data_IF_958059874480
#
_entry.id   IF_958059874480
#
_cell.length_a   1.000
_cell.length_b   1.000
_cell.length_c   1.000
_cell.angle_alpha   90.00
_cell.angle_beta   90.00
_cell.angle_gamma   90.00
#
_symmetry.space_group_name_H-M   'P 1'
#
loop_
_entity.id
_entity.type
_entity.pdbx_description
1 polymer ?
#
# COMPACT_ATOMS: atom_id res chain seq x y z
N UNK A 1 36.85 -47.91 45.42
CA UNK A 1 37.76 -47.34 44.41
C UNK A 1 37.39 -47.74 43.24
N UNK A 2 36.93 -46.74 42.24
CA UNK A 2 37.35 -47.35 41.02
C UNK A 2 36.70 -45.81 40.08
N UNK A 3 37.36 -44.75 40.03
CA UNK A 3 37.10 -43.95 39.51
C UNK A 3 37.36 -44.00 37.40
N UNK A 4 35.87 -44.47 37.22
CA UNK A 4 35.54 -44.38 35.71
C UNK A 4 35.34 -42.98 35.26
N UNK A 5 36.28 -42.28 34.67
CA UNK A 5 36.22 -41.60 33.91
C UNK A 5 35.26 -41.14 32.68
N UNK A 6 34.35 -40.46 32.40
CA UNK A 6 33.37 -40.21 31.18
C UNK A 6 34.15 -39.55 30.26
N UNK A 7 34.85 -39.99 29.45
CA UNK A 7 35.04 -39.52 28.35
C UNK A 7 34.44 -39.23 27.67
N UNK A 8 34.60 -37.83 27.49
CA UNK A 8 33.98 -36.68 26.11
C UNK A 8 33.85 -36.90 25.06
N UNK A 9 32.31 -36.72 25.11
CA UNK A 9 31.65 -36.95 23.72
C UNK A 9 32.58 -36.59 22.52
N UNK A 10 33.42 -36.25 22.04
CA UNK A 10 34.48 -35.89 20.92
C UNK A 10 33.50 -34.86 19.82
N UNK A 11 33.76 -33.71 19.52
CA UNK A 11 33.00 -32.53 19.51
C UNK A 11 33.28 -32.96 17.75
N UNK A 12 33.60 -33.88 17.25
CA UNK A 12 33.60 -34.01 15.56
C UNK A 12 32.38 -34.82 15.48
N UNK A 13 31.65 -35.72 16.29
CA UNK A 13 30.85 -36.08 16.39
C UNK A 13 29.18 -35.35 16.17
N UNK A 14 29.62 -34.24 17.36
CA UNK A 14 28.24 -33.09 16.98
C UNK A 14 28.47 -32.71 15.74
N UNK A 15 29.30 -32.66 15.34
CA UNK A 15 29.52 -31.70 14.06
C UNK A 15 29.10 -32.67 12.47
N UNK A 16 29.48 -34.02 12.57
CA UNK A 16 29.04 -34.75 11.67
C UNK A 16 27.31 -35.15 12.28
N UNK A 17 26.33 -35.55 13.11
CA UNK A 17 25.41 -35.67 13.30
C UNK A 17 24.43 -33.83 12.69
N UNK A 18 25.46 -32.78 12.93
CA UNK A 18 24.40 -31.62 12.35
C UNK A 18 24.65 -31.57 10.82
N UNK A 19 25.75 -32.07 10.42
CA UNK A 19 26.02 -32.16 8.58
C UNK A 19 24.99 -33.43 8.24
N UNK A 20 24.45 -34.62 9.17
CA UNK A 20 23.79 -35.36 8.37
C UNK A 20 22.19 -34.89 8.23
N UNK A 21 21.96 -34.08 9.38
CA UNK A 21 20.64 -33.61 9.74
C UNK A 21 20.26 -32.46 9.22
N UNK A 22 21.30 -31.79 8.44
CA UNK A 22 21.27 -30.84 7.23
C UNK A 22 21.08 -31.41 6.12
N UNK A 23 22.02 -32.25 5.32
CA UNK A 23 21.44 -33.60 4.21
C UNK A 23 20.39 -34.08 4.32
N UNK A 24 19.85 -34.42 5.13
CA UNK A 24 18.41 -35.10 5.67
C UNK A 24 17.14 -34.31 4.89
N UNK A 25 17.95 -33.09 5.63
CA UNK A 25 16.78 -31.96 5.69
C UNK A 25 16.95 -31.39 4.05
N UNK A 26 17.65 -31.10 3.55
CA UNK A 26 18.04 -30.67 2.03
C UNK A 26 17.14 -31.51 1.24
N UNK A 27 17.60 -32.97 1.25
CA UNK A 27 16.50 -34.12 0.96
C UNK A 27 15.54 -34.55 0.94
N UNK A 28 14.78 -34.08 2.15
CA UNK A 28 13.22 -34.11 2.53
C UNK A 28 12.48 -32.84 1.84
N UNK A 29 12.90 -31.55 1.57
CA UNK A 29 12.87 -30.61 0.95
C UNK A 29 12.91 -30.21 -0.22
N UNK A 30 13.91 -31.14 -1.15
CA UNK A 30 14.20 -31.61 -2.66
C UNK A 30 12.83 -32.37 -2.86
N UNK A 31 12.45 -33.76 -2.05
CA UNK A 31 11.57 -34.23 -2.37
C UNK A 31 10.02 -34.01 -2.30
N UNK A 32 10.08 -33.11 -1.23
CA UNK A 32 8.61 -32.37 -1.02
C UNK A 32 8.24 -31.02 -2.10
N UNK A 33 9.26 -30.38 -2.88
CA UNK A 33 9.23 -29.26 -4.05
C UNK A 33 9.11 -30.02 -4.94
N UNK A 34 9.49 -31.36 -5.04
CA UNK A 34 9.48 -32.34 -6.39
C UNK A 34 7.37 -33.11 -6.43
N UNK A 35 6.74 -33.07 -5.15
CA UNK A 35 5.63 -33.62 -5.33
C UNK A 35 4.95 -32.38 -5.35
N UNK A 36 5.01 -31.47 -4.77
CA UNK A 36 4.17 -30.03 -4.99
C UNK A 36 4.77 -28.71 -6.10
N UNK A 37 5.44 -29.58 -7.33
CA UNK A 37 5.22 -28.93 -8.35
C UNK A 37 4.76 -27.96 -8.83
N UNK A 38 3.22 -28.39 -8.91
CA UNK A 38 2.32 -27.50 -9.46
C UNK A 38 2.33 -26.33 -8.68
N UNK A 39 2.15 -26.90 -7.09
CA UNK A 39 1.75 -25.16 -6.31
C UNK A 39 3.30 -24.56 -7.04
N UNK A 40 4.83 -24.75 -7.10
CA UNK A 40 5.83 -23.97 -6.89
C UNK A 40 5.45 -23.31 -8.60
N UNK A 41 4.89 -24.16 -9.35
CA UNK A 41 4.40 -23.43 -10.98
C UNK A 41 4.11 -22.07 -10.71
N UNK A 42 3.22 -22.21 -9.78
CA UNK A 42 1.96 -21.15 -9.89
C UNK A 42 2.75 -19.79 -9.14
N UNK A 43 3.17 -20.27 -7.65
CA UNK A 43 4.15 -19.18 -7.05
C UNK A 43 5.29 -18.90 -7.82
N UNK A 44 5.94 -19.45 -8.50
CA UNK A 44 7.11 -18.82 -9.09
C UNK A 44 6.88 -17.33 -9.98
N UNK A 45 5.77 -17.61 -10.98
CA UNK A 45 5.71 -16.39 -12.20
C UNK A 45 5.62 -15.35 -10.79
N UNK A 46 4.72 -15.10 -9.92
CA UNK A 46 4.12 -14.25 -8.95
C UNK A 46 5.41 -13.18 -8.45
N UNK A 47 6.20 -14.65 -7.45
CA UNK A 47 7.39 -13.88 -7.31
C UNK A 47 8.23 -13.39 -8.29
N UNK A 48 8.39 -13.79 -9.57
CA UNK A 48 9.32 -13.16 -10.21
C UNK A 48 8.62 -11.87 -10.54
N UNK A 49 7.37 -11.82 -10.62
CA UNK A 49 7.02 -10.32 -11.04
C UNK A 49 7.25 -9.51 -9.75
N UNK A 50 7.05 -9.68 -8.40
CA UNK A 50 7.82 -8.88 -7.11
C UNK A 50 9.06 -8.53 -7.69
N UNK A 51 9.70 -9.62 -7.77
CA UNK A 51 11.10 -9.42 -7.55
C UNK A 51 11.56 -8.12 -8.40
N UNK A 52 11.03 -8.80 -10.10
CA UNK A 52 11.39 -7.66 -10.89
C UNK A 52 10.70 -6.13 -10.46
N UNK A 53 9.38 -6.07 -10.34
CA UNK A 53 8.73 -5.10 -10.50
C UNK A 53 8.73 -3.89 -9.26
N UNK A 54 9.08 -5.66 -7.76
CA UNK A 54 8.69 -4.70 -6.44
C UNK A 54 10.47 -4.44 -6.05
N UNK A 55 11.04 -5.33 -5.91
CA UNK A 55 12.42 -5.46 -5.35
C UNK A 55 13.34 -4.54 -6.20
N UNK A 56 13.60 -4.36 -7.35
CA UNK A 56 14.29 -3.49 -8.47
C UNK A 56 13.76 -2.24 -8.16
N UNK A 57 12.44 -1.80 -7.52
CA UNK A 57 12.25 -0.52 -7.77
C UNK A 57 12.48 -0.06 -6.36
N UNK A 58 12.69 -0.98 -5.58
CA UNK A 58 13.09 -0.52 -3.96
C UNK A 58 14.66 0.25 -3.99
N UNK A 59 15.38 -0.55 -4.87
CA UNK A 59 16.75 -0.57 -5.62
C UNK A 59 17.18 0.91 -5.59
N UNK A 60 15.79 1.70 -6.53
CA UNK A 60 15.61 2.90 -6.81
C UNK A 60 15.58 4.03 -5.42
N UNK A 61 15.44 3.33 -4.30
CA UNK A 61 15.42 4.30 -3.25
C UNK A 61 16.68 5.08 -2.91
N UNK A 62 17.80 4.07 -3.16
CA UNK A 62 19.31 4.71 -3.01
C UNK A 62 18.72 6.19 -4.03
N UNK A 63 19.13 6.83 -4.95
CA UNK A 63 18.46 7.86 -5.39
C UNK A 63 18.21 8.84 -4.38
N UNK A 64 17.37 8.63 -3.08
CA UNK A 64 17.32 9.93 -1.84
C UNK A 64 18.18 10.02 -1.52
N UNK A 65 19.45 9.62 -1.63
CA UNK A 65 20.81 9.65 -0.96
C UNK A 65 21.97 10.24 -2.29
N UNK A 66 21.59 10.05 -2.94
CA UNK A 66 22.56 10.36 -4.33
C UNK A 66 22.74 12.03 -5.21
N UNK A 67 23.44 12.86 -5.63
CA UNK A 67 23.13 14.01 -6.22
C UNK A 67 22.90 12.99 -7.90
N UNK A 68 21.34 12.54 -8.15
CA UNK A 68 21.35 11.68 -9.24
C UNK A 68 21.36 12.37 -10.29
N UNK A 69 22.55 11.70 -11.44
CA UNK A 69 22.07 12.68 -12.40
C UNK A 69 22.22 11.43 -13.35
N UNK A 70 20.80 11.28 -14.68
CA UNK A 70 20.09 10.18 -15.25
C UNK A 70 21.57 9.50 -16.31
N UNK A 71 22.28 10.48 -16.76
CA UNK A 71 23.86 10.01 -17.59
C UNK A 71 24.61 9.17 -16.67
N UNK A 72 24.91 9.25 -15.28
CA UNK A 72 25.86 8.35 -14.79
C UNK A 72 25.04 7.20 -13.98
N UNK A 73 23.53 7.01 -14.27
CA UNK A 73 22.84 6.35 -13.68
C UNK A 73 23.17 6.17 -12.04
N UNK A 74 22.19 5.65 -11.44
CA UNK A 74 22.02 5.15 -9.91
C UNK A 74 23.57 4.65 -9.62
N UNK A 75 24.58 4.26 -9.83
CA UNK A 75 25.47 3.82 -8.90
C UNK A 75 26.87 4.50 -9.72
N UNK A 76 26.69 5.48 -10.82
CA UNK A 76 27.50 6.42 -11.00
C UNK A 76 27.42 7.63 -10.48
N UNK A 77 26.35 7.51 -9.70
CA UNK A 77 26.10 9.18 -9.31
C UNK A 77 26.69 9.34 -7.68
N UNK A 78 27.21 10.48 -7.80
CA UNK A 78 28.50 10.87 -6.63
C UNK A 78 26.93 10.94 -5.03
N UNK A 79 27.41 10.37 -3.73
CA UNK A 79 26.60 11.05 -2.94
C UNK A 79 26.30 12.38 -2.43
N UNK A 80 24.93 12.47 -2.29
CA UNK A 80 24.78 13.73 -1.49
C UNK A 80 25.82 14.44 -0.52
N UNK A 81 25.83 15.64 0.10
CA UNK A 81 26.37 16.17 0.94
C UNK A 81 26.02 16.05 1.68
N UNK A 82 26.52 16.34 3.48
CA UNK A 82 26.46 15.16 4.66
C UNK A 82 25.94 13.83 4.72
N UNK A 83 26.58 12.86 4.34
CA UNK A 83 26.68 11.69 4.25
C UNK A 83 25.68 11.21 3.47
N UNK A 84 25.09 11.94 2.39
CA UNK A 84 24.07 11.46 1.64
C UNK A 84 22.58 12.28 2.45
N UNK A 85 22.51 12.73 3.25
CA UNK A 85 21.29 12.89 3.24
C UNK A 85 21.12 14.68 3.44
N UNK A 86 21.53 15.44 2.41
CA UNK A 86 21.72 16.69 2.12
C UNK A 86 19.99 17.25 1.38
N UNK A 87 19.48 15.97 0.61
CA UNK A 87 18.07 15.65 0.48
C UNK A 87 17.20 16.16 1.43
N UNK A 88 17.24 15.29 2.27
CA UNK A 88 16.34 14.92 3.87
C UNK A 88 16.46 16.50 4.27
N UNK A 89 17.23 16.99 4.65
CA UNK A 89 18.03 18.22 5.53
C UNK A 89 17.30 19.58 4.34
N UNK A 90 17.10 19.35 3.28
CA UNK A 90 16.19 20.54 2.67
C UNK A 90 15.19 20.46 2.44
N UNK A 91 14.65 19.26 2.45
CA UNK A 91 12.89 19.05 2.50
C UNK A 91 12.30 19.52 3.74
N UNK A 92 13.16 19.14 4.95
CA UNK A 92 12.85 19.07 6.29
C UNK A 92 12.75 21.12 6.24
N UNK A 93 13.86 21.15 5.67
CA UNK A 93 13.95 23.00 6.07
C UNK A 93 13.33 23.77 4.85
N UNK A 94 12.45 23.10 4.18
CA UNK A 94 11.87 23.60 2.97
C UNK A 94 10.20 24.16 3.41
N UNK A 95 10.25 25.39 3.35
CA UNK A 95 8.84 26.11 3.39
C UNK A 95 7.22 25.36 3.36
N UNK A 96 7.40 24.48 2.20
CA UNK A 96 6.15 23.47 1.74
C UNK A 96 6.25 21.92 2.68
N UNK A 97 7.14 21.96 3.64
CA UNK A 97 7.12 21.00 4.86
C UNK A 97 5.64 20.86 5.40
N UNK A 98 5.73 21.60 6.30
CA UNK A 98 4.49 21.95 7.35
C UNK A 98 3.18 21.55 6.54
N UNK A 99 2.77 22.49 5.41
CA UNK A 99 1.87 22.43 4.46
C UNK A 99 1.97 20.82 4.21
N UNK A 100 2.43 20.03 3.38
CA UNK A 100 2.71 18.91 3.15
C UNK A 100 2.21 17.66 3.98
N UNK A 101 2.95 18.27 5.13
CA UNK A 101 2.60 17.48 6.60
C UNK A 101 1.05 17.50 7.06
N UNK A 102 0.58 18.85 7.15
CA UNK A 102 -0.79 18.86 7.52
C UNK A 102 -1.64 18.27 6.29
N UNK A 103 -1.76 18.78 5.18
CA UNK A 103 -2.41 17.79 4.61
C UNK A 103 -2.68 16.59 4.13
N UNK A 104 -1.54 15.98 4.45
CA UNK A 104 -1.00 14.70 4.58
C UNK A 104 -1.93 13.81 6.06
N UNK A 105 -1.61 14.91 6.80
CA UNK A 105 -2.41 14.27 8.13
C UNK A 105 -3.87 14.36 8.07
N UNK A 106 -3.90 15.57 7.49
CA UNK A 106 -5.89 16.25 7.46
C UNK A 106 -6.57 15.24 6.79
N UNK A 107 -5.99 14.72 5.33
CA UNK A 107 -6.34 13.57 4.74
C UNK A 107 -6.93 12.50 4.92
N UNK A 108 -5.29 12.16 6.23
CA UNK A 108 -5.34 11.00 5.99
C UNK A 108 -6.10 10.28 7.67
N UNK A 109 -6.30 11.56 8.38
CA UNK A 109 -7.25 11.26 9.11
C UNK A 109 -8.62 11.00 9.03
N UNK A 110 -9.10 11.93 8.56
CA UNK A 110 -10.45 12.46 7.54
C UNK A 110 -10.99 11.11 7.18
N UNK A 111 -9.80 10.15 5.96
CA UNK A 111 -10.09 9.10 5.28
C UNK A 111 -10.15 7.90 6.51
N UNK A 112 -9.93 8.12 7.40
CA UNK A 112 -9.57 7.48 8.67
C UNK A 112 -10.79 6.94 9.24
N UNK A 113 -11.56 8.37 9.75
CA UNK A 113 -12.67 8.84 10.79
C UNK A 113 -13.76 8.50 9.88
N UNK A 114 -13.84 8.24 8.78
CA UNK A 114 -15.03 8.44 8.13
C UNK A 114 -15.05 7.45 6.92
N UNK A 115 -13.93 7.05 6.27
CA UNK A 115 -13.90 5.97 5.43
C UNK A 115 -14.07 4.60 6.24
N UNK A 116 -13.52 4.63 7.55
CA UNK A 116 -13.47 3.14 8.40
C UNK A 116 -14.70 2.79 9.00
N UNK A 117 -15.86 3.77 9.69
CA UNK A 117 -16.47 3.46 10.00
C UNK A 117 -17.93 3.37 8.69
N UNK A 118 -17.75 3.76 7.54
CA UNK A 118 -19.18 3.74 6.77
C UNK A 118 -19.46 2.39 6.13
N UNK A 119 -18.12 1.42 5.77
CA UNK A 119 -18.30 0.07 5.50
C UNK A 119 -19.10 -0.58 6.53
N UNK A 120 -18.50 -0.41 8.10
CA UNK A 120 -19.47 -1.27 9.42
C UNK A 120 -20.76 -0.96 8.83
N UNK A 121 -20.97 0.62 9.05
CA UNK A 121 -22.84 1.07 9.30
C UNK A 121 -23.25 0.67 8.64
N UNK A 122 -22.73 0.57 7.29
CA UNK A 122 -23.85 -0.36 6.04
C UNK A 122 -23.85 -1.61 5.99
N UNK A 123 -23.01 -2.37 6.63
CA UNK A 123 -22.99 -3.72 6.61
C UNK A 123 -23.88 -4.04 8.02
N UNK A 124 -23.76 -3.05 8.94
CA UNK A 124 -24.58 -3.01 10.52
C UNK A 124 -26.00 -2.85 9.53
N UNK A 125 -26.41 -2.06 8.94
CA UNK A 125 -27.88 -1.58 8.31
C UNK A 125 -28.54 -2.22 7.26
N UNK A 126 -27.62 -3.34 6.52
CA UNK A 126 -27.74 -4.25 5.72
C UNK A 126 -27.96 -6.25 6.73
N UNK A 127 -27.75 -5.54 7.92
CA UNK A 127 -27.81 -6.79 8.49
C UNK A 127 -29.14 -6.64 9.51
N UNK A 128 -29.32 -5.74 9.44
CA UNK A 128 -31.05 -5.34 9.85
C UNK A 128 -32.28 -5.43 8.91
N UNK A 129 -31.84 -5.10 7.89
CA UNK A 129 -32.91 -5.35 6.52
C UNK A 129 -33.36 -7.21 6.28
N UNK A 130 -34.80 -7.28 6.75
CA UNK A 130 -35.44 -8.34 6.51
C UNK A 130 -35.96 -9.10 5.32
N UNK A 131 -35.94 -7.88 4.20
CA UNK A 131 -35.91 -8.08 2.52
C UNK A 131 -34.85 -8.50 1.94
N UNK A 132 -34.47 -10.01 1.38
CA UNK A 132 -33.33 -10.27 0.83
C UNK A 132 -33.44 -9.85 -0.59
N UNK A 133 -34.41 -9.08 -1.03
CA UNK A 133 -34.51 -8.19 -2.22
C UNK A 133 -33.59 -7.15 -1.86
N UNK A 134 -34.40 -6.51 -1.31
CA UNK A 134 -33.58 -5.16 -0.76
C UNK A 134 -32.14 -5.47 -0.80
N UNK A 135 -32.09 -6.29 0.17
CA UNK A 135 -30.46 -6.52 0.70
C UNK A 135 -29.71 -6.28 -0.57
N UNK A 136 -29.79 -7.82 -1.58
CA UNK A 136 -29.29 -7.76 -2.79
C UNK A 136 -29.40 -6.43 -3.80
N UNK A 137 -30.61 -5.73 -3.69
CA UNK A 137 -30.32 -4.29 -4.25
C UNK A 137 -29.33 -3.32 -4.04
N UNK A 138 -29.36 -2.92 -2.57
CA UNK A 138 -28.56 -2.32 -1.90
C UNK A 138 -26.74 -2.59 -2.50
N UNK A 139 -26.80 -4.32 -1.86
CA UNK A 139 -25.08 -4.33 -2.15
C UNK A 139 -24.89 -4.58 -3.87
N UNK A 140 -25.45 -4.43 -4.68
CA UNK A 140 -25.34 -4.55 -6.31
C UNK A 140 -24.73 -2.86 -6.43
N UNK A 141 -25.75 -2.10 -6.26
CA UNK A 141 -25.20 -0.87 -6.14
C UNK A 141 -24.05 -0.27 -5.86
N UNK A 142 -24.08 -0.73 -4.29
CA UNK A 142 -22.39 -0.51 -3.43
C UNK A 142 -21.61 -1.11 -4.42
N UNK A 143 -21.70 -2.35 -4.66
CA UNK A 143 -20.12 -2.86 -5.56
C UNK A 143 -20.71 -2.26 -6.77
N UNK A 144 -21.12 -1.89 -6.89
CA UNK A 144 -21.21 -0.98 -8.76
C UNK A 144 -19.75 -0.13 -8.81
N UNK A 145 -19.67 0.53 -7.87
CA UNK A 145 -18.65 1.87 -8.50
C UNK A 145 -17.22 0.96 -8.33
N UNK A 146 -17.46 -0.37 -7.67
CA UNK A 146 -16.16 -0.64 -8.08
C UNK A 146 -15.35 -1.76 -9.22
N UNK A 147 -16.34 -2.11 -9.90
CA UNK A 147 -16.08 -2.42 -11.47
C UNK A 147 -15.77 -1.17 -12.49
N UNK A 148 -15.75 -0.28 -11.84
CA UNK A 148 -15.74 1.09 -13.11
C UNK A 148 -14.39 1.62 -12.62
N UNK A 149 -13.68 1.73 -13.88
CA UNK A 149 -12.30 2.37 -13.96
C UNK A 149 -12.33 3.63 -13.11
N UNK A 150 -11.39 3.96 -12.00
CA UNK A 150 -11.28 4.87 -11.53
C UNK A 150 -10.90 6.33 -11.96
N UNK A 151 -10.50 6.12 -13.68
CA UNK A 151 -10.34 7.32 -14.30
C UNK A 151 -12.22 7.99 -14.89
N UNK A 152 -12.92 7.24 -15.12
CA UNK A 152 -14.42 7.34 -14.99
C UNK A 152 -14.84 7.93 -13.63
N UNK A 153 -14.58 7.10 -12.86
CA UNK A 153 -15.25 7.78 -11.41
C UNK A 153 -14.65 9.24 -11.38
N UNK A 154 -13.32 9.42 -11.21
CA UNK A 154 -12.83 10.88 -11.20
C UNK A 154 -13.56 11.54 -12.15
N UNK A 155 -13.73 11.24 -13.61
CA UNK A 155 -14.14 12.11 -14.52
C UNK A 155 -15.68 12.31 -14.42
N UNK A 156 -16.41 11.64 -13.73
CA UNK A 156 -17.70 11.94 -13.41
C UNK A 156 -17.84 12.88 -12.64
N UNK A 157 -17.08 12.62 -11.26
CA UNK A 157 -16.94 13.54 -10.02
C UNK A 157 -16.64 15.18 -10.50
N UNK A 158 -15.90 14.92 -11.26
CA UNK A 158 -15.16 16.25 -12.03
C UNK A 158 -16.23 16.72 -12.87
N UNK A 159 -17.02 16.34 -13.57
CA UNK A 159 -18.19 17.03 -14.46
C UNK A 159 -19.50 17.32 -13.32
N UNK A 160 -19.49 16.42 -12.05
CA UNK A 160 -20.62 17.04 -11.64
C UNK A 160 -20.49 18.68 -10.42
N UNK A 161 -19.04 18.48 -10.04
CA UNK A 161 -18.72 18.96 -9.02
C UNK A 161 -18.02 20.82 -9.68
N UNK A 162 -18.30 20.70 -11.22
CA UNK A 162 -17.50 21.51 -12.31
C UNK A 162 -18.59 22.85 -11.75
N UNK A 163 -18.24 24.17 -12.42
CA UNK A 163 -18.94 25.03 -12.41
C UNK A 163 -20.77 25.09 -12.52
N UNK A 164 -20.73 24.62 -13.77
CA UNK A 164 -22.27 24.12 -13.88
C UNK A 164 -22.56 22.58 -13.31
N UNK A 165 -22.00 22.38 -12.82
CA UNK A 165 -21.94 20.80 -12.02
C UNK A 165 -23.18 20.45 -11.74
N UNK A 166 -24.14 19.58 -11.65
CA UNK A 166 -25.14 19.58 -10.84
C UNK A 166 -25.45 19.63 -9.25
N UNK A 167 -24.22 19.02 -8.54
CA UNK A 167 -23.60 19.06 -7.34
C UNK A 167 -23.84 20.97 -7.36
N UNK A 168 -22.70 21.07 -7.82
CA UNK A 168 -22.21 22.82 -7.48
C UNK A 168 -23.52 23.98 -7.52
N UNK A 169 -24.62 23.69 -8.33
CA UNK A 169 -25.73 24.08 -9.06
C UNK A 169 -26.89 23.62 -7.74
N UNK A 170 -26.74 22.79 -6.99
CA UNK A 170 -28.19 22.78 -6.35
C UNK A 170 -27.04 22.94 -4.65
N UNK A 171 -26.07 23.07 -4.38
CA UNK A 171 -25.39 23.29 -3.34
C UNK A 171 -24.74 25.55 -3.52
N UNK A 172 -25.48 26.06 -4.27
CA UNK A 172 -25.37 27.45 -4.30
C UNK A 172 -26.34 28.18 -3.79
N UNK A 173 -27.28 27.82 -3.36
CA UNK A 173 -28.53 28.39 -3.01
C UNK A 173 -27.82 28.06 -0.72
N UNK A 174 -27.03 27.07 -0.34
CA UNK A 174 -26.80 26.89 0.70
C UNK A 174 -25.46 27.53 0.85
N UNK A 175 -24.82 28.66 0.43
CA UNK A 175 -23.84 29.49 0.30
C UNK A 175 -22.32 28.69 0.22
N UNK A 176 -22.43 28.07 -0.90
CA UNK A 176 -21.40 27.15 -1.90
C UNK A 176 -20.32 28.34 -2.21
N UNK A 177 -19.76 29.05 -2.74
CA UNK A 177 -18.48 29.60 -3.49
C UNK A 177 -18.91 29.49 -4.98
N UNK A 178 -19.35 30.42 -5.30
CA UNK A 178 -19.68 30.31 -7.45
C UNK A 178 -17.87 29.34 -7.65
N UNK A 179 -18.36 29.34 -8.74
CA UNK A 179 -16.91 28.17 -9.66
C UNK A 179 -17.00 26.89 -9.44
N UNK A 180 -15.98 26.55 -10.15
CA UNK A 180 -15.49 24.81 -9.86
C UNK A 180 -15.41 24.54 -8.02
N UNK A 181 -15.73 23.38 -8.26
CA UNK A 181 -15.98 23.33 -6.04
C UNK A 181 -14.11 23.05 -6.02
N UNK A 182 -13.53 22.22 -7.11
CA UNK A 182 -12.15 21.57 -7.27
C UNK A 182 -11.34 22.90 -7.10
N UNK A 183 -11.40 24.21 -7.99
CA UNK A 183 -10.95 25.38 -7.34
C UNK A 183 -10.48 25.78 -5.89
N UNK A 184 -11.20 25.18 -5.28
CA UNK A 184 -11.42 25.62 -3.95
C UNK A 184 -10.47 24.74 -2.76
N UNK A 185 -9.79 24.94 -2.40
CA UNK A 185 -8.81 24.07 -1.30
C UNK A 185 -9.87 23.58 -0.33
N UNK A 186 -10.81 24.20 0.36
CA UNK A 186 -12.03 23.83 1.21
C UNK A 186 -12.61 22.53 1.72
N UNK A 187 -12.99 22.13 -0.05
CA UNK A 187 -13.72 21.19 -0.51
C UNK A 187 -13.00 20.41 -0.95
N UNK A 188 -11.72 20.12 -1.28
CA UNK A 188 -11.51 19.45 -1.53
C UNK A 188 -11.02 17.76 -0.57
N UNK A 189 -10.93 18.09 0.68
CA UNK A 189 -10.90 16.92 1.55
C UNK A 189 -11.91 16.34 1.60
N UNK A 190 -13.47 16.88 1.77
CA UNK A 190 -14.82 16.51 1.64
C UNK A 190 -14.84 15.64 0.59
N UNK A 191 -14.64 16.28 -0.60
CA UNK A 191 -14.94 15.84 -2.06
C UNK A 191 -14.00 14.29 -2.24
N UNK A 192 -12.48 13.97 -1.98
CA UNK A 192 -11.72 13.56 -1.79
C UNK A 192 -12.08 12.28 -0.95
N UNK A 193 -12.56 12.57 0.68
CA UNK A 193 -13.15 11.26 1.33
C UNK A 193 -14.40 10.74 0.80
N UNK A 194 -15.82 11.56 0.68
CA UNK A 194 -17.03 11.06 0.13
C UNK A 194 -16.32 9.80 -1.28
N UNK A 195 -15.76 10.39 -2.42
CA UNK A 195 -15.46 9.50 -3.50
C UNK A 195 -14.51 8.19 -2.76
N UNK A 196 -13.70 8.46 -1.95
CA UNK A 196 -13.19 7.36 -1.30
C UNK A 196 -13.97 5.94 -0.44
N UNK A 197 -15.20 6.61 -0.07
CA UNK A 197 -16.12 6.16 1.06
C UNK A 197 -17.19 4.92 -0.22
N UNK A 198 -17.44 6.32 -1.52
CA UNK A 198 -18.42 5.27 -2.51
C UNK A 198 -17.57 4.44 -3.85
N UNK A 199 -16.65 4.20 -3.20
CA UNK A 199 -15.33 3.50 -4.29
C UNK A 199 -15.18 2.05 -3.27
#
# INVERSE_FOLDING_TARGET
ADSTWKEGIPMANAALSRKQGAKAYLRKLGKDIWRDGDAYLLVVPVLLYFFLFHYKSMYGAIIAFKDFAPMRGILGSPWADNYGFAHFISFFESYYFGRLLRNTLTISLATLVFGFPAPIILALLLNEVRSTRFKRFVQTITYMPHFISMVVICSMIRMFVAENGVITQMLLPFGIKQGSMLSHPEYFVPLYVISGICQ
#
